data_IF_896814029884
#
_entry.id   IF_896814029884
#
_cell.length_a   1.000
_cell.length_b   1.000
_cell.length_c   1.000
_cell.angle_alpha   90.00
_cell.angle_beta   90.00
_cell.angle_gamma   90.00
#
_symmetry.space_group_name_H-M   'P 1'
#
loop_
_entity.id
_entity.type
_entity.pdbx_description
1 polymer ?
#
# COMPACT_ATOMS: atom_id res chain seq x y z
N UNK A 1 8.87 -6.43 -0.53
CA UNK A 1 7.47 -6.85 -0.91
C UNK A 1 7.00 -8.36 -1.32
N UNK A 2 5.73 -8.90 -1.58
CA UNK A 2 5.69 -9.03 0.04
C UNK A 2 6.80 -9.84 1.11
N UNK A 3 6.79 -9.43 1.94
CA UNK A 3 7.44 -10.35 3.06
C UNK A 3 7.74 -11.72 2.87
N UNK A 4 9.11 -12.39 3.12
CA UNK A 4 8.95 -14.13 3.21
C UNK A 4 8.13 -14.38 4.43
N UNK A 5 7.88 -13.99 5.60
CA UNK A 5 7.33 -13.44 7.02
C UNK A 5 5.81 -13.43 6.14
N UNK A 6 5.18 -12.82 5.69
CA UNK A 6 3.87 -12.74 4.84
C UNK A 6 3.21 -13.95 4.05
N UNK A 7 3.45 -15.05 4.17
CA UNK A 7 3.13 -15.78 3.29
C UNK A 7 1.71 -15.94 2.22
N UNK A 8 0.71 -15.48 2.89
CA UNK A 8 -0.70 -14.86 2.72
C UNK A 8 -1.14 -13.75 2.03
N UNK A 9 0.11 -12.61 2.03
CA UNK A 9 -0.14 -11.34 1.51
C UNK A 9 -0.50 -11.50 -0.11
N UNK A 10 0.20 -12.52 -0.70
CA UNK A 10 0.58 -12.33 -2.06
C UNK A 10 -1.68 -12.90 -2.65
N UNK A 11 -2.23 -13.36 -2.51
CA UNK A 11 -3.63 -14.17 -2.19
C UNK A 11 -4.35 -13.58 -1.69
N UNK A 12 -4.17 -12.91 -0.85
CA UNK A 12 -5.21 -12.12 -0.02
C UNK A 12 -5.24 -11.00 -0.88
N UNK A 13 -3.95 -10.03 -0.84
CA UNK A 13 -4.35 -9.01 -2.40
C UNK A 13 -5.01 -9.12 -3.73
N UNK A 14 -4.78 -10.45 -4.52
CA UNK A 14 -4.95 -10.76 -5.41
C UNK A 14 -6.68 -10.88 -5.39
N UNK A 15 -7.19 -11.73 -4.04
CA UNK A 15 -8.63 -11.87 -3.83
C UNK A 15 -9.49 -10.74 -3.61
N UNK A 16 -8.70 -9.39 -2.79
CA UNK A 16 -9.33 -7.99 -2.61
C UNK A 16 -9.67 -7.68 -4.00
N UNK A 17 -8.58 -7.32 -4.99
CA UNK A 17 -8.61 -6.62 -5.83
C UNK A 17 -9.57 -7.11 -6.90
N UNK A 18 -9.53 -8.40 -6.85
CA UNK A 18 -10.57 -9.51 -8.12
C UNK A 18 -11.80 -8.90 -8.08
N UNK A 19 -12.19 -8.37 -6.78
CA UNK A 19 -13.67 -7.87 -6.39
C UNK A 19 -13.71 -6.34 -6.20
N UNK A 20 -12.75 -5.77 -6.40
CA UNK A 20 -12.58 -3.88 -5.41
C UNK A 20 -13.49 -4.31 -4.63
N UNK A 21 -13.11 -4.83 -3.41
CA UNK A 21 -13.98 -5.31 -2.20
C UNK A 21 -13.33 -4.33 -1.07
N UNK A 22 -14.20 -3.14 -1.11
CA UNK A 22 -13.76 -2.65 0.44
C UNK A 22 -13.78 -3.44 1.93
N UNK A 23 -15.28 -4.31 1.71
CA UNK A 23 -15.73 -5.31 2.67
C UNK A 23 -14.78 -6.37 3.00
N UNK A 24 -13.93 -6.69 2.11
CA UNK A 24 -12.94 -7.87 1.93
C UNK A 24 -11.74 -7.69 2.94
N UNK A 25 -11.66 -6.10 1.81
CA UNK A 25 -10.06 -5.26 2.85
C UNK A 25 -10.43 -5.02 4.48
N UNK A 26 -11.40 -4.65 4.61
CA UNK A 26 -11.76 -4.55 6.31
C UNK A 26 -12.05 -6.05 7.02
N UNK A 27 -12.74 -6.99 6.68
CA UNK A 27 -12.86 -7.65 7.05
C UNK A 27 -11.49 -8.59 7.34
N UNK A 28 -10.58 -8.77 6.18
CA UNK A 28 -9.34 -9.06 6.17
C UNK A 28 -8.53 -8.35 7.36
N UNK A 29 -8.27 -7.05 7.22
CA UNK A 29 -7.98 -6.66 8.45
C UNK A 29 -8.30 -6.96 10.03
N UNK A 30 -9.80 -7.18 10.03
CA UNK A 30 -10.46 -7.75 11.06
C UNK A 30 -10.17 -8.97 11.66
N UNK A 31 -9.37 -9.42 11.01
CA UNK A 31 -8.67 -10.87 11.07
C UNK A 31 -9.66 -11.89 10.43
N UNK A 32 -10.91 -11.70 9.63
CA UNK A 32 -11.78 -12.54 9.03
C UNK A 32 -11.24 -13.12 7.86
N UNK A 33 -11.97 -14.52 7.56
CA UNK A 33 -11.36 -15.01 6.29
C UNK A 33 -12.54 -14.31 5.18
N UNK A 34 -11.07 -14.41 4.23
CA UNK A 34 -11.58 -13.98 2.95
C UNK A 34 -11.98 -14.93 1.90
N UNK A 35 -12.51 -15.00 0.91
CA UNK A 35 -12.52 -15.81 0.01
C UNK A 35 -11.42 -15.59 -0.93
N UNK A 36 -10.97 -17.44 -1.13
CA UNK A 36 -10.12 -17.37 -2.51
C UNK A 36 -9.92 -16.61 -3.37
N UNK A 37 -8.91 -16.18 -4.42
CA UNK A 37 -9.19 -15.49 -5.32
C UNK A 37 -9.75 -16.38 -6.38
N UNK A 38 -10.78 -15.84 -7.32
CA UNK A 38 -11.39 -16.51 -8.61
C UNK A 38 -10.89 -15.96 -9.88
N UNK A 39 -10.22 -14.79 -10.09
CA UNK A 39 -9.68 -14.32 -11.20
C UNK A 39 -8.53 -14.03 -11.11
N UNK A 40 -7.83 -13.63 -12.96
CA UNK A 40 -5.85 -13.91 -12.90
C UNK A 40 -5.82 -12.19 -12.94
N UNK A 41 -5.78 -11.65 -12.17
CA UNK A 41 -5.33 -10.44 -11.79
C UNK A 41 -3.62 -9.83 -11.48
N UNK A 42 -2.84 -11.58 -11.74
CA UNK A 42 -1.18 -11.33 -10.88
C UNK A 42 -0.68 -9.96 -11.91
N UNK A 43 -0.77 -9.94 -12.98
CA UNK A 43 -0.21 -8.85 -13.58
C UNK A 43 -0.41 -7.38 -13.43
N UNK A 44 -1.54 -6.98 -12.11
CA UNK A 44 -1.70 -5.83 -11.71
C UNK A 44 -0.95 -6.04 -10.49
N UNK A 45 -0.88 -6.96 -9.83
CA UNK A 45 -0.37 -6.87 -8.42
C UNK A 45 1.36 -6.61 -8.77
N UNK A 46 1.72 -7.43 -10.11
CA UNK A 46 3.25 -7.36 -10.18
C UNK A 46 3.71 -6.25 -11.05
N UNK A 47 2.88 -5.22 -11.16
CA UNK A 47 3.24 -4.17 -11.63
C UNK A 47 3.22 -3.12 -10.71
N UNK A 48 1.99 -3.07 -9.78
CA UNK A 48 2.71 -2.53 -8.32
C UNK A 48 3.28 -2.82 -7.87
N UNK A 49 3.97 -3.77 -7.24
CA UNK A 49 5.10 -4.43 -6.84
C UNK A 49 6.28 -4.17 -7.64
N UNK A 50 6.51 -3.76 -8.73
CA UNK A 50 7.82 -3.43 -9.55
C UNK A 50 7.62 -1.90 -9.33
N UNK A 51 6.76 -1.47 -9.66
CA UNK A 51 6.78 0.27 -9.28
C UNK A 51 7.20 1.10 -7.95
N UNK A 52 6.97 -0.24 -6.90
CA UNK A 52 7.25 -0.18 -5.61
C UNK A 52 8.65 -0.11 -5.77
N UNK A 53 9.62 -1.08 -5.98
CA UNK A 53 10.80 -1.45 -6.16
C UNK A 53 10.89 0.06 -6.98
N UNK A 54 10.86 0.03 -7.89
CA UNK A 54 11.46 1.31 -8.37
C UNK A 54 11.65 2.64 -7.68
N UNK A 55 10.52 2.80 -7.16
CA UNK A 55 10.45 3.80 -5.85
C UNK A 55 11.42 3.88 -5.11
N UNK A 56 12.10 3.05 -4.42
CA UNK A 56 13.19 2.52 -3.79
C UNK A 56 12.22 2.43 -2.65
N UNK A 57 10.92 2.04 -2.39
CA UNK A 57 10.42 1.63 -1.56
C UNK A 57 10.26 0.23 -0.30
N UNK A 58 11.22 0.34 0.55
CA UNK A 58 11.75 -1.50 1.16
C UNK A 58 10.75 -1.68 1.92
N UNK A 59 9.44 -0.64 2.80
CA UNK A 59 8.10 -1.29 3.93
C UNK A 59 7.00 -0.98 3.48
N UNK A 60 5.93 -1.20 4.32
CA UNK A 60 4.86 -0.96 4.56
C UNK A 60 4.41 -0.34 6.14
N UNK A 61 3.34 0.80 6.30
CA UNK A 61 3.09 1.60 4.98
C UNK A 61 4.12 2.49 4.52
N UNK A 62 4.06 3.03 3.18
CA UNK A 62 4.57 4.03 2.42
C UNK A 62 3.48 4.67 1.97
N UNK A 63 3.78 6.08 1.73
CA UNK A 63 2.45 7.37 0.81
C UNK A 63 3.43 7.89 -0.43
N UNK A 64 2.89 7.93 -1.27
CA UNK A 64 4.04 8.91 -2.60
C UNK A 64 2.75 9.71 -2.74
N UNK A 65 2.82 11.31 -2.60
CA UNK A 65 2.66 12.33 -2.15
C UNK A 65 2.47 12.92 -4.28
N UNK A 66 1.51 13.89 -4.55
CA UNK A 66 0.98 13.87 -5.72
C UNK A 66 2.47 14.70 -5.96
N UNK A 67 3.20 15.63 -5.77
CA UNK A 67 4.65 16.17 -6.05
C UNK A 67 5.44 15.19 -6.39
N UNK A 68 5.26 13.44 -6.30
CA UNK A 68 6.80 12.22 -6.06
C UNK A 68 7.44 12.19 -4.77
N UNK A 69 6.97 12.83 -4.04
CA UNK A 69 7.47 12.67 -2.39
C UNK A 69 7.01 11.40 -2.05
N UNK A 70 8.29 10.48 -1.22
CA UNK A 70 8.11 9.33 -0.72
C UNK A 70 8.00 9.46 0.85
N UNK A 71 7.01 9.16 1.47
CA UNK A 71 6.94 9.25 3.19
C UNK A 71 6.86 7.58 3.52
N UNK A 72 7.75 6.67 3.96
CA UNK A 72 8.23 6.12 4.44
C UNK A 72 8.18 5.73 5.88
N UNK A 73 6.98 4.77 6.11
CA UNK A 73 6.20 4.31 8.02
C UNK A 73 5.74 5.33 8.13
N UNK A 74 4.91 4.48 9.50
CA UNK A 74 3.23 5.30 9.80
C UNK A 74 3.52 6.53 10.21
N UNK A 75 2.78 7.25 9.96
CA UNK A 75 2.31 8.38 10.42
C UNK A 75 1.14 9.01 11.41
N UNK A 76 0.60 9.18 12.27
CA UNK A 76 -0.82 9.87 12.83
C UNK A 76 -1.41 10.83 11.89
N UNK A 77 -2.66 10.90 12.03
CA UNK A 77 -3.14 11.28 11.14
C UNK A 77 -3.40 13.38 11.58
N UNK A 78 -3.02 13.56 12.14
CA UNK A 78 -2.45 14.92 12.59
C UNK A 78 -1.01 15.23 11.31
N UNK A 79 -0.09 14.11 11.55
CA UNK A 79 0.80 14.37 11.00
C UNK A 79 0.41 14.18 9.40
N UNK A 80 0.12 13.45 8.91
CA UNK A 80 -0.71 13.02 7.45
C UNK A 80 -1.46 14.61 7.18
N UNK A 81 -2.37 14.49 7.64
CA UNK A 81 -3.03 16.14 7.26
C UNK A 81 -2.34 17.56 6.71
N UNK A 82 -1.47 17.35 7.92
CA UNK A 82 -0.36 18.46 7.85
C UNK A 82 0.57 18.57 6.95
N UNK A 83 1.05 16.97 6.34
CA UNK A 83 1.85 16.83 5.00
C UNK A 83 0.71 17.06 3.49
N UNK A 84 -0.34 16.59 3.66
CA UNK A 84 -0.83 16.90 2.18
C UNK A 84 -1.76 18.24 2.33
N UNK A 85 -1.56 18.96 3.25
CA UNK A 85 -2.68 20.32 3.41
C UNK A 85 -1.16 20.93 2.92
N UNK A 86 0.17 21.25 3.79
CA UNK A 86 0.66 21.58 3.84
C UNK A 86 2.11 21.16 3.77
N UNK A 87 2.61 20.53 2.04
CA UNK A 87 3.81 20.06 1.95
C UNK A 87 4.87 20.65 2.11
N UNK A 88 5.70 20.44 2.59
CA UNK A 88 7.26 21.68 3.08
C UNK A 88 7.73 21.64 1.85
N UNK A 89 8.00 22.93 1.45
CA UNK A 89 8.96 23.35 -0.54
C UNK A 89 10.02 22.06 0.05
N UNK A 90 10.34 21.96 -1.82
CA UNK A 90 11.40 21.55 -1.78
C UNK A 90 13.06 21.86 -1.49
N UNK A 91 13.49 22.21 -0.92
CA UNK A 91 15.01 22.80 0.06
C UNK A 91 14.94 22.75 1.76
N UNK A 92 13.38 22.72 2.29
CA UNK A 92 13.40 23.03 3.32
C UNK A 92 13.81 22.06 4.71
N UNK A 93 15.09 21.56 4.17
CA UNK A 93 15.23 20.75 5.67
C UNK A 93 16.26 21.37 6.23
N UNK A 94 15.91 21.91 7.55
CA UNK A 94 16.70 22.21 8.23
C UNK A 94 17.65 20.68 9.09
#
# INVERSE_FOLDING_TARGET
MPLSFHPDAYWKSQSILCKSSLQWLEDNFAKKEIPRPDCDNKEEIEANTKIALELGITGTPTMVLPDGMVVMGVKDAKTLIELVTNPPKKGETK
#
